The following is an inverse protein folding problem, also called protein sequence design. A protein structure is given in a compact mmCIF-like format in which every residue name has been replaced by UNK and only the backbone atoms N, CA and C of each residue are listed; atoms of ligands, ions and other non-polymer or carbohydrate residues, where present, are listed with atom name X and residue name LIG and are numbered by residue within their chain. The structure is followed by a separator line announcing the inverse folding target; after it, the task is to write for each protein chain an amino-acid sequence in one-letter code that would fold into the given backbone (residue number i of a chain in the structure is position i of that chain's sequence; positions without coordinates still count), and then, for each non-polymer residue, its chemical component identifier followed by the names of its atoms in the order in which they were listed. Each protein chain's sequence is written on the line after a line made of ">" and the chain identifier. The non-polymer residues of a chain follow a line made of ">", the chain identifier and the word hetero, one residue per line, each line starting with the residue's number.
data_IF_468715179806
#
_entry.id   IF_468715179806
#
_cell.length_a   1.000
_cell.length_b   1.000
_cell.length_c   1.000
_cell.angle_alpha   90.00
_cell.angle_beta   90.00
_cell.angle_gamma   90.00
#
_symmetry.space_group_name_H-M   'P 1'
#
loop_
_entity.id
_entity.type
_entity.pdbx_description
1 polymer ?
#
# COMPACT_ATOMS: atom_id res chain seq x y z
N UNK A 1 13.83 -10.01 -4.41
CA UNK A 1 13.65 -9.25 -3.12
C UNK A 1 14.51 -8.20 -2.61
N UNK A 2 15.73 -8.52 -2.67
CA UNK A 2 17.18 -7.88 -2.50
C UNK A 2 17.26 -6.24 -3.13
N UNK A 3 17.17 -6.74 -4.54
CA UNK A 3 17.40 -5.64 -5.36
C UNK A 3 15.84 -4.87 -5.17
N UNK A 4 15.01 -5.23 -5.03
CA UNK A 4 13.37 -4.33 -5.09
C UNK A 4 13.60 -3.50 -3.74
N UNK A 5 13.89 -4.21 -2.50
CA UNK A 5 14.53 -3.20 -1.48
C UNK A 5 15.46 -2.13 -1.95
N UNK A 6 16.59 -2.09 -2.83
CA UNK A 6 17.49 -1.25 -3.08
C UNK A 6 16.38 -0.42 -3.83
N UNK A 7 16.24 -0.77 -5.00
CA UNK A 7 15.55 -0.23 -5.83
C UNK A 7 14.54 0.85 -4.84
N UNK A 8 13.65 0.52 -3.78
CA UNK A 8 12.47 1.34 -2.65
C UNK A 8 13.18 2.46 -2.40
N UNK A 9 14.78 2.31 -2.20
CA UNK A 9 15.49 3.82 -1.57
C UNK A 9 15.89 4.15 -2.83
N UNK A 10 16.44 4.12 -3.65
CA UNK A 10 16.43 5.40 -4.98
C UNK A 10 15.46 5.77 -5.56
N UNK A 11 14.41 5.17 -5.67
CA UNK A 11 13.31 5.69 -6.29
C UNK A 11 12.54 6.72 -5.47
N UNK A 12 13.11 7.27 -4.36
CA UNK A 12 12.54 8.36 -3.26
C UNK A 12 13.86 9.36 -3.31
N UNK A 13 14.64 9.20 -4.49
CA UNK A 13 15.67 10.17 -5.07
C UNK A 13 15.30 11.27 -5.74
N UNK A 14 14.82 12.56 -5.95
CA UNK A 14 14.58 12.76 -6.84
C UNK A 14 15.24 12.77 -7.88
N UNK A 15 14.95 12.79 -9.73
CA UNK A 15 15.86 12.58 -10.83
C UNK A 15 16.77 11.25 -10.80
N UNK A 16 17.61 10.87 -9.82
CA UNK A 16 17.89 9.37 -9.38
C UNK A 16 16.56 8.65 -10.02
N UNK A 17 15.76 8.45 -8.60
CA UNK A 17 14.84 7.32 -9.11
C UNK A 17 14.08 7.23 -10.64
N UNK A 18 13.66 8.44 -11.20
CA UNK A 18 13.39 8.54 -12.27
C UNK A 18 14.24 7.82 -13.11
N UNK A 19 15.36 8.40 -13.68
CA UNK A 19 16.39 7.35 -14.38
C UNK A 19 16.19 6.16 -14.00
N UNK A 20 16.59 5.59 -12.80
CA UNK A 20 16.52 4.53 -12.90
C UNK A 20 15.42 3.31 -12.51
N UNK A 21 14.01 4.05 -12.42
CA UNK A 21 13.13 3.24 -12.34
C UNK A 21 12.73 3.08 -14.10
N UNK A 22 12.91 4.20 -14.98
CA UNK A 22 12.67 3.95 -16.24
C UNK A 22 13.86 2.84 -17.12
N UNK A 23 14.96 2.99 -16.86
CA UNK A 23 15.71 1.48 -17.14
C UNK A 23 15.32 0.33 -16.90
N UNK A 24 15.02 -0.12 -15.18
CA UNK A 24 14.36 -0.85 -15.29
C UNK A 24 13.08 -1.34 -15.67
N UNK A 25 12.54 -0.17 -15.36
CA UNK A 25 11.09 -0.47 -16.38
C UNK A 25 11.00 -1.20 -17.53
N UNK A 26 12.20 -0.65 -18.27
CA UNK A 26 12.19 -1.36 -20.10
C UNK A 26 13.19 -2.74 -19.49
N UNK A 27 13.96 -2.82 -18.76
CA UNK A 27 14.25 -4.31 -18.60
C UNK A 27 13.43 -5.41 -18.21
N UNK A 28 12.56 -5.13 -17.02
CA UNK A 28 11.73 -6.00 -16.94
C UNK A 28 10.17 -6.00 -17.80
N UNK A 29 9.96 -5.12 -18.77
CA UNK A 29 9.16 -5.22 -19.92
C UNK A 29 9.75 -6.07 -21.05
N UNK A 30 10.79 -5.90 -21.37
CA UNK A 30 11.63 -7.03 -22.34
C UNK A 30 12.14 -8.45 -21.77
N UNK A 31 12.06 -8.67 -20.37
CA UNK A 31 11.99 -9.92 -19.69
C UNK A 31 10.14 -10.45 -19.48
N UNK A 32 9.64 -9.63 -20.15
CA UNK A 32 7.89 -9.94 -19.70
C UNK A 32 6.99 -10.29 -18.23
N UNK A 33 7.92 -9.37 -17.56
CA UNK A 33 7.59 -9.19 -16.25
C UNK A 33 6.93 -7.83 -15.84
N UNK A 34 6.05 -7.63 -16.83
CA UNK A 34 5.51 -6.98 -16.62
C UNK A 34 4.72 -5.82 -15.39
N UNK A 35 4.47 -6.55 -14.65
CA UNK A 35 3.81 -6.12 -12.91
C UNK A 35 5.36 -5.54 -12.85
N UNK A 36 6.13 -5.93 -12.79
CA UNK A 36 7.62 -5.08 -12.37
C UNK A 36 7.69 -3.97 -13.01
N UNK A 37 7.76 -4.34 -14.35
CA UNK A 37 7.95 -2.83 -15.18
C UNK A 37 7.12 -1.79 -14.96
N UNK A 38 5.96 -2.31 -14.81
CA UNK A 38 4.61 -0.89 -14.00
C UNK A 38 5.33 -0.59 -12.80
N UNK A 39 5.37 -1.27 -11.80
CA UNK A 39 5.77 -0.58 -10.61
C UNK A 39 7.19 0.16 -10.94
N UNK A 40 8.31 0.28 -11.47
CA UNK A 40 9.39 0.90 -11.73
C UNK A 40 8.80 2.33 -11.99
N UNK A 41 8.11 2.26 -13.61
CA UNK A 41 7.67 3.04 -13.96
C UNK A 41 6.90 4.16 -13.13
N UNK A 42 6.00 3.48 -11.87
CA UNK A 42 5.21 4.29 -11.24
C UNK A 42 5.88 5.57 -10.15
N UNK A 43 5.71 6.68 -10.49
CA UNK A 43 6.21 7.81 -9.72
C UNK A 43 4.94 8.46 -8.67
N UNK A 44 5.40 8.39 -7.49
CA UNK A 44 4.80 9.56 -6.90
C UNK A 44 5.12 11.25 -6.71
N UNK A 45 4.64 12.04 -7.02
CA UNK A 45 5.51 13.14 -7.04
C UNK A 45 5.35 13.87 -6.06
N UNK A 46 4.92 13.84 -5.05
CA UNK A 46 5.08 13.79 -3.57
C UNK A 46 7.04 13.37 -3.38
N UNK A 47 7.79 12.72 -4.32
CA UNK A 47 8.71 12.26 -4.35
C UNK A 47 9.58 13.31 -4.65
N UNK A 48 9.21 14.33 -5.49
CA UNK A 48 10.05 15.24 -6.17
C UNK A 48 9.76 16.69 -5.33
N UNK A 49 9.81 16.46 -4.31
CA UNK A 49 9.95 17.63 -2.81
C UNK A 49 11.28 17.23 -2.25
N UNK A 50 12.54 18.11 -2.46
CA UNK A 50 14.01 17.97 -1.82
C UNK A 50 14.17 17.90 -0.67
N UNK A 51 13.03 18.81 0.09
CA UNK A 51 12.37 18.65 1.66
C UNK A 51 12.25 17.63 2.30
N UNK A 52 11.57 16.56 1.29
CA UNK A 52 11.10 15.10 2.10
C UNK A 52 12.00 14.10 1.85
N UNK A 53 12.96 14.92 1.02
CA UNK A 53 13.93 12.81 0.67
C UNK A 53 14.68 12.47 1.93
N UNK A 54 14.83 13.37 2.71
CA UNK A 54 15.40 12.52 4.02
C UNK A 54 14.90 11.54 4.71
N UNK A 55 13.55 12.18 5.11
CA UNK A 55 12.41 11.30 5.22
C UNK A 55 11.96 9.93 4.55
N UNK A 56 11.82 10.51 3.47
CA UNK A 56 11.79 9.11 2.26
C UNK A 56 12.57 8.49 1.89
N UNK A 57 13.90 8.85 2.37
CA UNK A 57 15.60 7.74 2.42
C UNK A 57 15.21 6.89 3.79
N UNK A 58 14.77 7.29 4.47
CA UNK A 58 14.84 7.28 5.71
C UNK A 58 13.78 5.62 6.26
N UNK A 59 12.32 6.07 5.88
CA UNK A 59 11.60 5.15 5.59
C UNK A 59 11.86 3.88 4.33
N UNK A 60 12.63 3.87 3.36
CA UNK A 60 12.69 3.45 2.30
C UNK A 60 13.96 2.48 3.07
N UNK A 61 14.67 2.76 3.93
CA UNK A 61 15.96 1.86 4.51
C UNK A 61 15.03 0.88 5.57
N UNK A 62 14.27 1.68 6.29
CA UNK A 62 12.97 0.88 7.16
C UNK A 62 12.60 -0.17 7.00
N UNK A 63 11.98 0.31 5.51
CA UNK A 63 10.99 -0.94 4.60
C UNK A 63 12.18 -2.10 4.11
N UNK A 64 13.38 -1.26 4.46
CA UNK A 64 14.18 -2.47 3.13
C UNK A 64 14.63 -3.56 4.02
N UNK A 65 14.41 -3.27 5.47
CA UNK A 65 15.17 -3.69 6.72
C UNK A 65 14.65 -4.56 7.04
N UNK A 66 13.37 -4.50 6.87
CA UNK A 66 12.21 -5.42 7.43
C UNK A 66 11.78 -6.36 5.89
N UNK A 67 11.10 -7.53 6.61
CA UNK A 67 10.20 -8.71 5.57
C UNK A 67 8.91 -8.25 5.78
N UNK A 68 8.54 -8.05 4.72
CA UNK A 68 6.94 -8.23 4.46
C UNK A 68 5.90 -9.02 4.89
N UNK A 69 6.62 -9.77 5.73
CA UNK A 69 5.52 -11.43 6.29
C UNK A 69 5.45 -10.91 7.86
N UNK A 70 6.58 -9.84 8.63
CA UNK A 70 5.96 -9.34 9.52
C UNK A 70 5.25 -8.08 9.84
N UNK A 71 4.33 -7.41 10.86
CA UNK A 71 3.99 -6.43 11.45
C UNK A 71 3.61 -6.09 10.67
N UNK A 72 2.80 -5.03 10.68
CA UNK A 72 1.72 -4.29 9.58
C UNK A 72 2.31 -3.08 8.93
N UNK A 73 1.86 -3.06 7.07
CA UNK A 73 2.30 -2.44 6.44
C UNK A 73 0.98 -1.75 5.33
N UNK A 74 1.34 -0.97 5.08
CA UNK A 74 0.44 -0.61 4.19
C UNK A 74 0.80 -0.55 2.44
N UNK A 75 0.28 -1.16 1.87
CA UNK A 75 0.42 -0.79 0.42
C UNK A 75 -0.57 -0.41 -0.58
N UNK A 76 0.49 0.43 -1.48
CA UNK A 76 -0.23 1.48 -2.40
C UNK A 76 0.09 1.87 -3.90
N UNK A 77 -0.61 1.24 -4.71
CA UNK A 77 -0.43 1.41 -6.47
C UNK A 77 -1.58 2.59 -7.08
N UNK A 78 -0.87 3.34 -8.07
CA UNK A 78 -1.85 3.75 -8.95
C UNK A 78 -3.04 3.27 -9.12
N UNK A 79 -4.49 3.72 -9.31
CA UNK A 79 -5.40 3.04 -9.99
C UNK A 79 -5.33 3.48 -11.14
N UNK A 80 -6.07 2.29 -12.09
CA UNK A 80 -5.38 2.19 -13.34
C UNK A 80 -4.89 1.81 -14.02
N UNK A 81 -4.44 2.45 -15.32
CA UNK A 81 -3.20 2.04 -15.89
C UNK A 81 -2.10 3.07 -16.29
N UNK A 82 -2.51 4.47 -15.08
CA UNK A 82 -1.81 5.48 -15.25
C UNK A 82 -0.70 5.48 -14.29
N UNK A 83 0.89 6.19 -14.68
CA UNK A 83 1.77 5.75 -14.18
C UNK A 83 1.90 7.06 -13.02
N UNK A 84 1.07 7.70 -12.95
CA UNK A 84 1.21 8.07 -11.32
C UNK A 84 -0.35 8.77 -10.90
N UNK A 85 -0.05 8.70 -9.65
CA UNK A 85 -1.51 9.33 -8.96
C UNK A 85 -1.13 10.09 -7.91
N UNK A 86 -2.37 11.27 -8.13
CA UNK A 86 -2.55 12.34 -7.66
C UNK A 86 -3.50 12.28 -6.11
N UNK A 87 -2.58 12.58 -4.90
CA UNK A 87 -3.47 13.02 -3.61
C UNK A 87 -3.80 13.79 -3.75
N UNK A 88 -4.97 14.25 -4.03
CA UNK A 88 -5.51 15.53 -3.98
C UNK A 88 -5.67 16.34 -2.38
N UNK A 89 -6.56 15.07 -1.70
CA UNK A 89 -6.98 15.25 -0.42
C UNK A 89 -7.43 13.63 0.55
N UNK A 90 -7.19 13.95 2.27
CA UNK A 90 -7.62 12.72 2.52
C UNK A 90 -8.53 12.31 2.09
N UNK A 91 -9.06 10.79 1.32
CA UNK A 91 -10.10 10.67 0.93
C UNK A 91 -10.10 10.72 -0.82
N UNK A 92 -9.80 11.30 -1.36
CA UNK A 92 -9.48 11.15 -2.67
C UNK A 92 -8.23 11.34 -3.34
N UNK A 93 -7.62 9.89 -3.47
CA UNK A 93 -6.60 9.67 -3.70
C UNK A 93 -6.17 9.11 -4.90
N UNK A 94 -5.69 9.21 -6.13
CA UNK A 94 -5.33 8.45 -7.27
C UNK A 94 -4.98 7.00 -7.02
N UNK A 95 -4.95 6.48 -6.04
CA UNK A 95 -3.70 4.65 -5.81
C UNK A 95 -5.53 4.50 -4.66
N UNK A 96 -4.94 3.09 -5.14
CA UNK A 96 -5.72 1.66 -4.64
C UNK A 96 -4.93 1.42 -3.27
N UNK A 97 -5.14 1.52 -2.12
CA UNK A 97 -4.58 1.17 -0.79
C UNK A 97 -5.22 -0.63 -0.57
N UNK A 98 -4.43 -1.23 0.02
CA UNK A 98 -4.36 -2.56 0.86
C UNK A 98 -3.15 -2.45 1.91
N UNK A 99 -3.73 -3.32 3.00
CA UNK A 99 -3.14 -3.72 4.32
C UNK A 99 -2.58 -5.05 4.53
N UNK A 100 -1.38 -5.08 4.56
CA UNK A 100 -0.58 -6.14 4.96
C UNK A 100 -0.21 -6.84 6.33
N UNK A 101 -0.85 -7.72 7.34
CA UNK A 101 -0.46 -8.08 8.56
C UNK A 101 -0.30 -9.06 8.73
N UNK A 102 1.30 -9.71 9.55
CA UNK A 102 2.06 -10.84 9.75
C UNK A 102 1.72 -12.16 8.89
N UNK A 103 1.73 -11.69 7.31
CA UNK A 103 1.60 -12.73 6.05
C UNK A 103 0.84 -12.85 5.66
N UNK A 104 -0.42 -11.84 5.78
CA UNK A 104 -1.78 -11.72 5.49
C UNK A 104 -2.13 -10.40 4.98
N UNK A 105 -2.58 -10.35 3.42
CA UNK A 105 -2.97 -8.95 2.34
C UNK A 105 -3.79 -8.96 2.63
N UNK A 106 -5.17 -7.98 3.21
CA UNK A 106 -6.65 -7.57 3.30
C UNK A 106 -6.68 -6.50 2.04
N UNK A 107 -7.29 -6.68 0.77
CA UNK A 107 -7.52 -5.78 -0.24
C UNK A 107 -9.12 -5.65 -0.20
N UNK A 108 -9.90 -4.67 -0.65
CA UNK A 108 -10.83 -4.30 -0.74
C UNK A 108 -10.59 -4.33 -2.25
N UNK A 109 -11.45 -5.35 -2.83
CA UNK A 109 -11.96 -4.91 -4.48
C UNK A 109 -13.47 -4.61 -4.38
N UNK A 110 -13.53 -3.92 -5.53
CA UNK A 110 -15.23 -3.46 -6.11
C UNK A 110 -15.61 -4.13 -7.92
N UNK A 111 -16.87 -4.81 -7.16
CA UNK A 111 -17.59 -5.55 -8.10
C UNK A 111 -18.69 -4.70 -8.54
N UNK A 112 -19.12 -4.43 -9.42
CA UNK A 112 -21.09 -3.81 -9.60
C UNK A 112 -21.41 -2.95 -8.23
N UNK A 113 -21.10 -2.24 -7.73
CA UNK A 113 -21.26 -1.77 -6.17
C UNK A 113 -20.75 -2.27 -5.20
N UNK A 114 -20.72 -3.43 -5.49
CA UNK A 114 -20.42 -4.54 -4.24
C UNK A 114 -19.48 -4.40 -3.68
N UNK A 115 -19.06 -4.69 -2.38
CA UNK A 115 -17.39 -4.66 -1.78
C UNK A 115 -17.00 -6.57 -1.84
N UNK A 116 -16.33 -6.67 -2.31
CA UNK A 116 -15.31 -7.77 -2.21
C UNK A 116 -14.15 -7.63 -1.54
N UNK A 117 -13.86 -8.93 -0.40
CA UNK A 117 -12.72 -9.02 0.56
C UNK A 117 -11.67 -9.86 0.01
N UNK A 118 -10.63 -9.41 -0.80
CA UNK A 118 -9.70 -10.43 -1.12
C UNK A 118 -8.97 -10.54 0.23
N UNK A 119 -8.46 -12.02 0.88
CA UNK A 119 -7.91 -12.36 1.57
C UNK A 119 -6.21 -13.24 1.33
N UNK A 120 -5.09 -12.87 1.17
CA UNK A 120 -4.04 -13.54 0.61
C UNK A 120 -3.05 -14.18 1.66
N UNK A 121 -3.00 -15.08 2.17
CA UNK A 121 -2.19 -15.39 3.40
C UNK A 121 -0.76 -16.12 2.52
N UNK A 122 0.20 -15.70 2.99
CA UNK A 122 1.42 -16.35 2.49
C UNK A 122 1.68 -17.62 2.92
N UNK A 123 0.93 -18.29 4.00
CA UNK A 123 1.05 -19.49 4.41
C UNK A 123 -0.08 -20.51 3.39
N UNK A 124 -0.80 -19.83 2.95
CA UNK A 124 -2.05 -20.66 2.32
C UNK A 124 -1.47 -20.82 0.78
N UNK A 125 -1.32 -19.63 0.49
CA UNK A 125 -0.71 -19.22 -1.62
C UNK A 125 0.62 -18.34 -1.64
N UNK A 126 1.73 -18.73 -1.43
CA UNK A 126 2.58 -17.61 -1.32
C UNK A 126 3.15 -17.42 -2.62
N UNK A 127 3.13 -18.21 -3.96
CA UNK A 127 2.75 -17.55 -5.47
C UNK A 127 2.41 -16.09 -5.29
N UNK A 128 0.97 -16.57 -4.63
CA UNK A 128 -0.20 -15.40 -5.29
C UNK A 128 0.13 -14.41 -4.39
N UNK A 129 0.68 -14.67 -2.82
CA UNK A 129 1.31 -13.31 -2.38
C UNK A 129 2.37 -12.69 -2.83
N UNK A 130 3.34 -13.64 -3.22
CA UNK A 130 4.27 -12.86 -3.71
C UNK A 130 3.87 -11.93 -5.16
N UNK A 131 3.26 -12.33 -5.80
CA UNK A 131 2.35 -11.65 -7.07
C UNK A 131 2.02 -10.46 -6.37
N UNK A 132 1.22 -10.32 -5.77
CA UNK A 132 0.61 -8.74 -4.87
C UNK A 132 1.91 -8.44 -4.18
N UNK A 133 2.62 -8.53 -3.36
CA UNK A 133 3.75 -7.81 -2.65
C UNK A 133 5.04 -7.15 -4.46
N UNK A 134 4.31 -7.61 -5.17
CA UNK A 134 5.27 -7.19 -6.62
C UNK A 134 3.87 -5.65 -7.46
N UNK A 135 2.87 -5.82 -6.84
CA UNK A 135 1.44 -5.22 -7.19
C UNK A 135 1.50 -3.71 -6.75
N UNK A 136 2.52 -3.67 -5.49
CA UNK A 136 2.31 -2.31 -4.57
C UNK A 136 3.51 -2.15 -3.99
N UNK A 137 3.64 -0.70 -3.91
CA UNK A 137 4.50 0.16 -2.78
C UNK A 137 4.36 -0.30 -1.32
N UNK A 138 5.13 -0.61 -0.79
CA UNK A 138 5.22 -1.51 0.53
C UNK A 138 5.68 -0.04 1.71
N UNK A 139 4.75 0.59 2.82
CA UNK A 139 5.19 1.30 3.97
C UNK A 139 5.35 0.59 5.02
N UNK A 140 5.96 0.19 6.10
CA UNK A 140 5.88 -0.28 7.25
C UNK A 140 5.14 1.42 7.87
N UNK A 141 4.14 0.44 9.32
CA UNK A 141 3.51 1.42 9.69
C UNK A 141 3.58 1.23 11.04
N UNK A 142 4.23 -0.61 11.64
CA UNK A 142 4.20 -0.55 12.28
C UNK A 142 4.90 -2.24 12.53
N UNK A 143 6.53 -2.27 12.49
CA UNK A 143 7.49 -3.17 12.75
C UNK A 143 6.80 -4.19 14.13
N UNK A 144 6.40 -4.05 15.13
CA UNK A 144 4.71 -5.16 15.84
C UNK A 144 4.14 -5.71 15.02
N UNK A 145 3.98 -6.98 15.54
CA UNK A 145 2.91 -7.44 14.50
C UNK A 145 1.64 -7.66 15.53
N UNK A 146 0.48 -7.89 14.83
CA UNK A 146 -0.74 -7.32 15.45
C UNK A 146 -0.86 -8.51 17.01
N UNK A 147 -1.39 -7.69 17.38
CA UNK A 147 -2.15 -8.65 19.11
C UNK A 147 -3.28 -8.88 19.10
N UNK A 148 -3.84 -9.22 17.49
CA UNK A 148 -5.41 -9.66 17.42
C UNK A 148 -5.06 -11.33 16.38
N UNK A 149 -5.73 -11.84 16.66
CA UNK A 149 -5.86 -12.90 15.96
C UNK A 149 -6.14 -13.30 14.89
N UNK A 150 -5.26 -13.92 13.22
CA UNK A 150 -5.43 -14.09 12.00
C UNK A 150 -7.00 -13.99 11.85
N UNK A 151 -7.67 -15.21 12.72
CA UNK A 151 -9.20 -15.33 12.65
C UNK A 151 -10.18 -14.30 12.58
N UNK A 152 -9.73 -13.26 13.61
CA UNK A 152 -10.84 -11.87 14.18
C UNK A 152 -10.61 -11.43 13.24
N UNK A 153 -8.86 -10.63 12.76
CA UNK A 153 -8.93 -10.05 11.47
C UNK A 153 -9.80 -10.47 10.26
N UNK A 154 -9.92 -11.71 9.61
CA UNK A 154 -10.65 -12.17 8.54
C UNK A 154 -11.98 -12.01 8.97
N UNK A 155 -12.75 -12.44 10.25
CA UNK A 155 -14.15 -12.18 10.20
C UNK A 155 -14.48 -10.52 10.34
N UNK A 156 -13.22 -9.55 10.87
CA UNK A 156 -13.82 -8.35 10.66
C UNK A 156 -13.10 -7.92 9.58
N UNK A 157 -12.41 -7.98 8.57
CA UNK A 157 -12.45 -7.81 7.06
C UNK A 157 -13.39 -8.22 6.28
N UNK A 158 -14.20 -9.58 6.48
CA UNK A 158 -15.12 -9.63 5.60
C UNK A 158 -16.35 -9.02 6.47
N UNK A 159 -16.31 -8.32 7.14
CA UNK A 159 -17.75 -7.32 7.98
C UNK A 159 -17.63 -6.32 6.61
N UNK A 160 -16.94 -6.22 5.71
CA UNK A 160 -17.30 -4.99 5.47
C UNK A 160 -18.23 -5.57 3.73
N UNK A 161 -17.80 -6.24 3.41
CA UNK A 161 -18.66 -7.05 1.97
C UNK A 161 -20.13 -6.81 2.27
N UNK A 162 -21.02 -6.43 3.06
CA UNK A 162 -21.94 -6.03 3.32
C UNK A 162 -22.06 -4.91 3.18
N UNK A 163 -21.22 -3.99 3.32
CA UNK A 163 -21.33 -2.45 2.68
C UNK A 163 -21.04 -2.17 1.14
N UNK A 164 -21.82 -0.73 0.97
CA UNK A 164 -21.76 -0.39 -0.53
C UNK A 164 -20.47 0.27 -0.75
N UNK A 165 -19.78 -0.22 -2.15
CA UNK A 165 -18.42 0.48 -2.41
C UNK A 165 -18.87 2.17 -3.15
N UNK A 166 -17.81 3.04 -2.30
CA UNK A 166 -17.95 4.55 -2.51
C UNK A 166 -16.14 4.37 -3.49
N UNK A 167 -16.49 5.75 -4.36
CA UNK A 167 -14.98 5.62 -4.99
C UNK A 167 -14.33 7.04 -3.86
N UNK A 168 -14.85 7.98 -3.08
CA UNK A 168 -14.75 9.13 -2.18
C UNK A 168 -15.21 8.44 -1.30
N UNK A 169 -14.18 9.31 0.06
CA UNK A 169 -14.44 8.71 1.36
C UNK A 169 -16.19 9.58 1.83
N UNK A 170 -17.28 8.75 1.90
CA UNK A 170 -18.35 9.24 2.04
C UNK A 170 -18.10 9.64 3.64
N UNK A 171 -19.12 10.73 3.77
CA UNK A 171 -19.21 11.06 5.33
C UNK A 171 -20.82 10.23 6.08
N UNK A 172 -20.86 9.58 4.92
CA UNK A 172 -22.30 8.32 5.56
C UNK A 172 -21.32 7.18 6.00
N UNK A 173 -22.16 6.60 6.95
CA UNK A 173 -21.51 5.13 7.68
C UNK A 173 -21.76 4.09 6.62
N UNK A 174 -22.39 4.30 5.90
CA UNK A 174 -22.86 2.72 5.22
C UNK A 174 -21.56 2.58 3.76
N UNK A 175 -20.52 2.96 3.52
CA UNK A 175 -20.28 3.16 2.34
C UNK A 175 -19.01 3.15 2.92
N UNK A 176 -17.70 2.22 2.03
CA UNK A 176 -16.38 1.90 2.18
C UNK A 176 -15.73 1.89 1.09
N UNK A 177 -14.17 2.70 0.93
CA UNK A 177 -13.44 2.59 -0.06
C UNK A 177 -12.16 1.82 0.43
N UNK A 178 -11.23 1.71 -0.45
CA UNK A 178 -9.88 1.08 -0.32
C UNK A 178 -9.30 1.79 1.00
N UNK A 179 -9.39 3.16 1.25
CA UNK A 179 -8.27 3.74 2.08
C UNK A 179 -9.30 3.55 3.29
N UNK A 180 -10.12 3.62 3.81
CA UNK A 180 -10.97 3.60 4.93
C UNK A 180 -10.93 2.24 5.60
N UNK A 181 -11.25 1.01 4.42
CA UNK A 181 -10.94 -0.20 4.88
C UNK A 181 -9.52 -0.75 5.20
N UNK A 182 -8.66 0.04 4.54
CA UNK A 182 -6.59 -0.32 4.95
C UNK A 182 -6.72 0.86 6.31
N UNK A 183 -7.20 2.04 6.47
CA UNK A 183 -7.32 2.49 7.91
C UNK A 183 -7.96 1.84 8.78
N UNK A 184 -9.09 1.47 9.27
CA UNK A 184 -9.94 0.34 9.91
C UNK A 184 -9.49 -0.80 10.38
N UNK A 185 -8.71 -1.70 9.13
CA UNK A 185 -7.98 -2.85 9.36
C UNK A 185 -6.88 -2.41 10.32
N UNK A 186 -5.93 -1.36 9.77
CA UNK A 186 -4.62 -1.01 10.78
C UNK A 186 -5.21 -0.69 12.11
N UNK A 187 -6.28 0.08 12.41
CA UNK A 187 -6.59 0.56 13.85
C UNK A 187 -7.21 -1.12 14.37
N UNK A 188 -7.62 -1.79 13.59
CA UNK A 188 -7.83 -3.12 14.44
C UNK A 188 -6.76 -3.96 14.93
N UNK A 189 -5.99 -4.14 13.65
CA UNK A 189 -4.67 -5.24 13.83
C UNK A 189 -3.75 -4.71 15.20
N UNK A 190 -3.48 -3.25 14.63
CA UNK A 190 -2.39 -2.27 16.55
C UNK A 190 -3.31 -1.93 17.18
N UNK A 191 -5.01 -2.55 17.39
CA UNK A 191 -5.32 -2.51 18.82
C UNK A 191 -5.79 -0.28 19.27
N UNK A 192 -5.83 0.48 18.14
CA UNK A 192 -5.90 1.64 18.42
C UNK A 192 -6.77 2.26 17.70
N UNK A 193 -7.52 3.70 18.04
CA UNK A 193 -8.57 3.94 17.34
C UNK A 193 -8.16 4.42 16.12
N UNK A 194 -9.49 4.30 15.33
CA UNK A 194 -9.15 4.84 13.70
C UNK A 194 -8.70 6.11 13.41
N UNK A 195 -9.29 6.73 14.33
CA UNK A 195 -8.32 8.49 14.19
C UNK A 195 -7.04 7.94 14.05
N UNK A 196 -6.26 7.56 15.30
CA UNK A 196 -4.70 7.07 15.54
C UNK A 196 -4.00 6.49 14.38
N UNK A 197 -5.01 5.67 13.71
CA UNK A 197 -4.45 5.15 12.68
C UNK A 197 -4.64 5.62 11.68
N UNK A 198 -5.47 6.45 11.36
CA UNK A 198 -5.47 7.61 10.08
C UNK A 198 -3.97 8.49 10.06
N UNK A 199 -4.11 8.99 11.64
CA UNK A 199 -2.72 10.06 12.10
C UNK A 199 -1.56 9.80 11.34
N UNK A 200 -1.20 8.41 12.01
CA UNK A 200 -0.14 7.47 11.56
C UNK A 200 -0.35 7.51 10.36
N UNK A 201 -0.57 6.71 9.34
CA UNK A 201 -1.24 6.42 8.21
C UNK A 201 -0.57 7.92 7.51
N UNK A 202 -1.20 8.74 7.81
CA UNK A 202 -0.96 10.54 6.77
C UNK A 202 0.75 10.97 7.66
N UNK A 203 1.33 10.97 8.86
CA UNK A 203 3.03 10.57 8.46
C UNK A 203 3.23 9.74 8.29
N UNK A 204 3.37 8.62 7.96
CA UNK A 204 4.00 7.83 6.91
C UNK A 204 3.98 7.77 5.43
N UNK A 205 2.92 8.06 4.86
CA UNK A 205 2.68 7.96 3.78
C UNK A 205 2.84 9.64 2.93
N UNK A 206 3.62 9.19 1.44
CA UNK A 206 3.97 10.63 0.86
C UNK A 206 2.54 11.48 0.56
N UNK A 207 2.65 12.58 0.52
CA UNK A 207 1.11 13.20 0.57
C UNK A 207 1.70 14.76 0.23
N UNK A 208 0.77 15.28 -0.53
CA UNK A 208 1.66 16.62 -1.25
C UNK A 208 1.31 17.83 -0.14
N UNK A 209 0.77 17.50 1.19
CA UNK A 209 0.69 18.62 1.90
C UNK A 209 2.30 18.50 2.99
N UNK A 210 2.39 17.41 3.30
CA UNK A 210 3.73 17.35 4.13
C UNK A 210 4.49 15.60 3.95
#
# INVERSE_FOLDING_TARGET
>A
MVERRIFNVYKRIPLVGIAYGAARGVAYGLAGDFDEAKYSLEMDPADLNPLRMPRNIMNGLVDASHSLDKGIWIGKRTLGDQPFGLTFSPGADGYHWCIQIDGVIYELGGSKRQVEIHIISKNENPEQYNSYCKRFSWTMLQGKSSTVSETTLYRYAKSFESSEYHVMMSASGDKVNCQTFASDMFAKGACITTRQARARILAVLPNILF
#
